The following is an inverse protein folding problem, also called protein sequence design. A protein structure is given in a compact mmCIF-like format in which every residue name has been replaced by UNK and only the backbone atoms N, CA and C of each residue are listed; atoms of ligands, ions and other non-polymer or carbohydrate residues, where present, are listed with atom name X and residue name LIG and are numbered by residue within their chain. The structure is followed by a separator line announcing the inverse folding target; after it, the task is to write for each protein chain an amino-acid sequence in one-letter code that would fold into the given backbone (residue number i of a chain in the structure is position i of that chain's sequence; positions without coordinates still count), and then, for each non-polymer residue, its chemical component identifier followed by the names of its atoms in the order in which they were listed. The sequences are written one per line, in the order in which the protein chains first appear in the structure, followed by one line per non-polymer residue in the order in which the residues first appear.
data_IF_443652200526
#
_entry.id   IF_443652200526
#
_cell.length_a   1.000
_cell.length_b   1.000
_cell.length_c   1.000
_cell.angle_alpha   90.00
_cell.angle_beta   90.00
_cell.angle_gamma   90.00
#
_symmetry.space_group_name_H-M   'P 1'
#
loop_
_entity.id
_entity.type
_entity.pdbx_description
1 polymer ?
#
# COMPACT_ATOMS: atom_id res chain seq x y z
N UNK A 1 -12.46 4.12 33.83
CA UNK A 1 -11.67 4.54 32.19
C UNK A 1 -13.37 4.28 31.28
N UNK A 2 -13.59 5.29 30.23
CA UNK A 2 -14.56 5.32 29.67
C UNK A 2 -13.61 4.47 28.17
N UNK A 3 -14.17 3.03 28.20
CA UNK A 3 -13.58 1.88 26.94
C UNK A 3 -12.27 2.27 26.41
N UNK A 4 -11.91 0.82 27.33
CA UNK A 4 -10.61 0.24 27.11
C UNK A 4 -10.50 -0.14 25.50
N UNK A 5 -10.42 0.17 24.17
CA UNK A 5 -10.80 -0.08 23.21
C UNK A 5 -8.97 -1.51 22.77
N UNK A 6 -9.47 -2.04 22.77
CA UNK A 6 -8.31 -3.44 22.51
C UNK A 6 -8.21 -3.22 20.50
N UNK A 7 -8.31 -2.21 20.33
CA UNK A 7 -7.62 -1.77 18.90
C UNK A 7 -6.20 -1.86 19.21
N UNK A 8 -5.46 -1.44 19.94
CA UNK A 8 -3.89 -1.71 20.09
C UNK A 8 -3.44 -3.48 20.21
N UNK A 9 -4.15 -4.07 20.77
CA UNK A 9 -3.48 -5.28 21.00
C UNK A 9 -3.69 -6.56 20.16
N UNK A 10 -4.89 -6.25 19.07
CA UNK A 10 -5.34 -7.39 18.34
C UNK A 10 -5.01 -7.03 16.76
N UNK A 11 -3.76 -7.63 16.46
CA UNK A 11 -3.58 -7.66 14.90
C UNK A 11 -4.60 -8.34 14.39
N UNK A 12 -5.12 -7.65 13.11
CA UNK A 12 -5.85 -8.84 11.99
C UNK A 12 -4.90 -10.33 11.73
N UNK A 13 -6.34 -11.13 11.49
CA UNK A 13 -6.24 -12.40 11.04
C UNK A 13 -5.54 -12.39 9.73
N UNK A 14 -4.23 -13.02 9.96
CA UNK A 14 -3.26 -12.78 8.97
C UNK A 14 -2.32 -12.06 8.37
N UNK A 15 -2.07 -11.68 9.71
CA UNK A 15 -1.20 -10.43 9.75
C UNK A 15 0.18 -10.49 10.84
N UNK A 16 1.05 -9.24 11.31
CA UNK A 16 1.95 -9.68 12.04
C UNK A 16 1.60 -9.79 13.61
N UNK A 17 2.74 -9.40 14.97
CA UNK A 17 2.20 -9.19 15.99
C UNK A 17 1.32 -7.27 16.18
N UNK A 18 1.15 -6.51 14.98
CA UNK A 18 1.69 -4.90 15.79
C UNK A 18 0.29 -5.03 14.69
N UNK A 19 -0.18 -3.70 14.57
CA UNK A 19 -1.57 -2.90 13.68
C UNK A 19 -0.93 -2.74 12.45
N UNK A 20 -1.53 -1.91 11.53
CA UNK A 20 -1.30 -1.31 10.68
C UNK A 20 -0.95 0.08 10.73
N UNK A 21 0.05 0.86 10.03
CA UNK A 21 -0.19 2.25 9.28
C UNK A 21 0.48 2.43 8.23
N UNK A 22 1.05 3.50 7.79
CA UNK A 22 1.30 4.34 6.58
C UNK A 22 0.03 3.88 5.33
N UNK A 23 -1.47 4.16 5.14
CA UNK A 23 -2.44 3.43 4.37
C UNK A 23 -2.29 3.96 3.24
N UNK A 24 -2.11 3.42 2.06
CA UNK A 24 -2.80 4.32 0.76
C UNK A 24 -3.60 3.16 0.51
N UNK A 25 -4.44 3.57 -0.26
CA UNK A 25 -5.54 3.33 -1.65
C UNK A 25 -4.08 2.75 -2.87
N UNK A 26 -4.59 1.40 -3.42
CA UNK A 26 -4.10 0.78 -4.39
C UNK A 26 -4.87 0.15 -5.65
N UNK A 27 -4.36 0.43 -6.20
CA UNK A 27 -4.93 -0.43 -7.96
C UNK A 27 -4.14 -1.07 -7.97
N UNK A 28 -4.42 -2.30 -7.39
CA UNK A 28 -3.11 -3.57 -7.72
C UNK A 28 -3.59 -4.98 -8.59
N UNK A 29 -5.00 -5.25 -8.15
CA UNK A 29 -5.21 -6.30 -9.36
C UNK A 29 -5.80 -6.25 -10.55
N UNK A 30 -6.27 -4.43 -10.53
CA UNK A 30 -6.81 -4.04 -11.61
C UNK A 30 -8.76 -4.38 -12.07
N UNK A 31 -9.28 -4.94 -11.50
CA UNK A 31 -10.55 -4.59 -10.82
C UNK A 31 -11.11 -3.19 -10.80
N UNK A 32 -12.33 -3.17 -10.62
CA UNK A 32 -12.90 -1.88 -10.09
C UNK A 32 -12.74 -1.50 -8.73
N UNK A 33 -12.80 -2.16 -8.03
CA UNK A 33 -12.30 -1.91 -6.62
C UNK A 33 -10.53 -1.88 -6.26
N UNK A 34 -10.75 -0.74 -5.11
CA UNK A 34 -9.19 -0.39 -5.00
C UNK A 34 -9.00 -1.54 -3.85
N UNK A 35 -7.92 -1.81 -3.14
CA UNK A 35 -7.51 -2.23 -2.37
C UNK A 35 -6.64 -1.16 -1.15
N UNK A 36 -5.90 -1.83 0.39
CA UNK A 36 -5.35 -1.00 0.79
C UNK A 36 -4.28 -1.70 0.99
N UNK A 37 -2.80 -1.12 0.77
CA UNK A 37 -1.77 -1.20 0.82
C UNK A 37 -1.27 -0.75 2.41
N UNK A 38 -0.46 -1.57 3.26
CA UNK A 38 -0.18 -0.80 4.78
C UNK A 38 1.28 -1.47 4.95
N UNK A 39 1.75 -0.93 5.77
CA UNK A 39 3.17 -1.19 6.70
C UNK A 39 2.35 -1.93 8.15
N UNK A 40 3.65 -2.84 8.64
CA UNK A 40 3.45 -3.27 9.86
C UNK A 40 3.68 -1.39 11.09
N UNK A 41 2.81 -1.25 12.12
CA UNK A 41 2.44 -0.03 12.81
C UNK A 41 3.99 0.00 13.96
N UNK A 42 4.32 1.05 14.21
CA UNK A 42 5.68 1.41 15.04
C UNK A 42 6.72 0.59 14.81
N UNK A 43 7.44 0.06 13.44
CA UNK A 43 8.70 -0.79 13.62
C UNK A 43 8.86 -0.72 11.89
N UNK A 44 9.94 -0.56 11.73
CA UNK A 44 10.10 -1.35 10.41
C UNK A 44 10.18 -2.40 10.25
N UNK A 45 8.95 -2.94 9.31
CA UNK A 45 8.58 -4.49 9.22
C UNK A 45 7.52 -4.98 8.07
N UNK A 46 7.06 -5.73 8.18
CA UNK A 46 6.26 -6.32 7.06
C UNK A 46 5.04 -5.61 6.25
N UNK A 47 5.13 -5.10 5.33
CA UNK A 47 4.05 -4.65 4.38
C UNK A 47 3.35 -5.80 3.82
N UNK A 48 1.67 -5.33 3.23
CA UNK A 48 0.52 -5.96 3.37
C UNK A 48 -0.24 -5.33 2.55
N UNK A 49 -1.24 -6.06 1.59
CA UNK A 49 -2.47 -5.65 0.69
C UNK A 49 -3.42 -6.61 1.29
N UNK A 50 -4.83 -5.64 1.32
CA UNK A 50 -5.49 -6.44 2.04
C UNK A 50 -6.85 -5.58 1.83
N UNK A 51 -7.89 -6.41 1.63
CA UNK A 51 -9.44 -5.72 1.02
C UNK A 51 -10.20 -5.06 2.43
N UNK A 52 -10.38 -3.43 2.39
CA UNK A 52 -11.37 -3.14 3.34
C UNK A 52 -12.31 -3.67 4.09
N UNK A 53 -13.01 -4.24 2.74
CA UNK A 53 -14.20 -4.62 3.17
C UNK A 53 -14.73 -5.54 4.21
N UNK A 54 -13.53 -6.89 3.77
CA UNK A 54 -13.51 -8.08 4.61
C UNK A 54 -12.47 -7.93 5.68
N UNK A 55 -11.38 -7.30 5.53
CA UNK A 55 -10.12 -7.18 6.27
C UNK A 55 -9.63 -8.38 6.09
N UNK A 56 -9.65 -9.24 5.10
CA UNK A 56 -8.35 -10.48 4.54
C UNK A 56 -7.45 -9.78 3.77
N UNK A 57 -6.04 -9.91 4.33
CA UNK A 57 -5.20 -9.84 4.04
C UNK A 57 -4.76 -10.43 2.64
N UNK A 58 -4.78 -10.15 0.93
CA UNK A 58 -4.41 -10.83 0.06
C UNK A 58 -3.11 -11.11 -0.25
N UNK A 59 -1.70 -10.32 -0.08
CA UNK A 59 -0.83 -10.33 0.16
C UNK A 59 0.09 -10.12 1.63
N UNK A 60 1.31 -10.42 1.49
CA UNK A 60 2.27 -9.83 2.89
C UNK A 60 3.56 -9.97 2.16
N UNK A 61 4.26 -9.21 2.67
CA UNK A 61 5.68 -9.64 1.92
C UNK A 61 6.55 -9.13 3.32
N UNK A 62 7.53 -9.93 3.71
CA UNK A 62 8.22 -9.86 4.13
C UNK A 62 9.42 -8.94 4.42
N UNK A 63 9.28 -8.32 5.06
CA UNK A 63 10.20 -7.07 4.66
C UNK A 63 10.78 -5.99 6.50
N UNK A 64 11.55 -4.97 6.22
CA UNK A 64 12.00 -4.19 7.16
C UNK A 64 11.21 -2.64 6.37
N UNK A 65 10.23 -2.17 6.13
CA UNK A 65 10.06 -1.48 5.74
C UNK A 65 9.92 0.22 6.66
N UNK A 66 10.64 0.93 5.86
CA UNK A 66 11.47 2.05 7.12
C UNK A 66 9.96 3.05 6.76
N UNK A 67 9.70 3.06 5.54
CA UNK A 67 8.72 3.83 4.56
C UNK A 67 8.06 2.93 3.44
N UNK A 68 6.55 2.76 3.15
CA UNK A 68 6.05 2.18 2.04
C UNK A 68 5.32 3.66 1.10
N UNK A 69 5.46 3.33 -0.30
CA UNK A 69 4.86 4.02 -1.34
C UNK A 69 3.96 3.32 -1.97
N UNK A 70 2.96 3.43 -2.70
CA UNK A 70 2.09 3.25 -3.55
C UNK A 70 2.19 4.05 -5.14
N UNK A 71 2.40 3.59 -6.04
CA UNK A 71 2.58 4.49 -7.66
C UNK A 71 2.45 3.35 -8.69
N UNK A 72 2.05 4.34 -9.63
CA UNK A 72 2.00 3.30 -11.22
C UNK A 72 3.23 3.21 -11.58
N UNK A 73 4.32 2.99 -11.21
CA UNK A 73 6.20 3.08 -11.66
C UNK A 73 6.42 2.14 -12.91
N UNK A 74 6.06 1.28 -13.12
CA UNK A 74 6.08 0.12 -14.66
C UNK A 74 5.07 -0.81 -15.04
N UNK A 75 5.29 -1.38 -16.16
CA UNK A 75 4.38 -2.37 -16.44
C UNK A 75 2.82 -1.10 -17.09
N UNK A 76 1.96 -1.69 -16.23
CA UNK A 76 0.87 -0.92 -17.32
C UNK A 76 0.37 -0.33 -15.73
N UNK A 77 -0.76 -0.02 -16.03
CA UNK A 77 -1.53 1.25 -15.07
C UNK A 77 -1.62 0.73 -13.40
N UNK A 78 -1.92 -0.40 -13.84
CA UNK A 78 -1.65 -0.95 -12.12
C UNK A 78 -0.78 -0.57 -11.14
N UNK A 79 -0.79 0.01 -9.77
CA UNK A 79 0.23 0.64 -9.12
C UNK A 79 1.34 -0.78 -8.43
N UNK A 80 2.63 -0.32 -8.43
CA UNK A 80 3.54 -1.27 -7.75
C UNK A 80 2.89 -0.42 -5.94
N UNK A 81 3.97 -1.43 -5.25
CA UNK A 81 4.27 -1.40 -4.12
C UNK A 81 5.58 -1.04 -3.84
N UNK A 82 5.88 0.21 -3.06
CA UNK A 82 7.39 0.89 -3.00
C UNK A 82 7.89 0.31 -1.59
N UNK A 83 8.90 0.12 -1.17
CA UNK A 83 9.22 -0.19 -0.05
C UNK A 83 10.92 0.22 0.32
N UNK A 84 10.96 1.10 0.81
CA UNK A 84 12.16 1.62 1.73
C UNK A 84 12.88 0.69 2.61
N UNK A 85 13.99 0.21 2.51
CA UNK A 85 14.08 -0.98 3.77
C UNK A 85 15.85 0.18 3.57
N UNK A 86 16.30 0.52 4.74
CA UNK A 86 17.02 0.90 4.90
C UNK A 86 17.75 2.19 3.68
N UNK A 87 18.81 1.56 2.96
CA UNK A 87 19.24 1.96 1.69
C UNK A 87 18.82 1.39 0.68
N UNK A 88 18.07 0.56 0.50
CA UNK A 88 17.56 -0.73 -0.26
C UNK A 88 15.97 0.07 -0.57
N UNK A 89 15.53 0.36 -2.22
CA UNK A 89 14.09 0.60 -2.83
C UNK A 89 13.97 -0.88 -3.43
N UNK A 90 12.73 -1.36 -2.60
CA UNK A 90 12.59 -2.57 -3.28
C UNK A 90 11.17 -2.58 -3.55
N UNK A 91 10.70 -2.80 -5.43
CA UNK A 91 9.64 -2.76 -6.04
C UNK A 91 8.65 -3.74 -5.88
N UNK A 92 7.57 -4.27 -6.08
CA UNK A 92 6.44 -5.28 -5.96
C UNK A 92 5.58 -5.11 -6.91
N UNK A 93 5.32 -5.19 -7.92
CA UNK A 93 4.48 -5.77 -9.04
C UNK A 93 3.34 -6.78 -8.95
N UNK A 94 2.19 -6.72 -9.54
CA UNK A 94 1.19 -7.81 -9.83
C UNK A 94 1.61 -8.27 -11.14
N UNK A 95 2.08 -9.83 -10.90
CA UNK A 95 2.81 -10.31 -12.45
C UNK A 95 1.48 -11.06 -13.28
N UNK A 96 -0.16 -10.85 -12.37
CA UNK A 96 -1.42 -11.53 -13.05
C UNK A 96 -1.11 -10.59 -14.66
N UNK A 97 -1.64 -11.33 -15.77
CA UNK A 97 -2.53 -10.47 -16.79
C UNK A 97 -2.73 -9.40 -16.58
N UNK A 98 -3.27 -8.06 -16.54
CA UNK A 98 -3.84 -7.11 -16.62
C UNK A 98 -5.05 -7.02 -17.07
N UNK A 99 -5.78 -7.09 -16.79
CA UNK A 99 -7.77 -7.15 -17.25
C UNK A 99 -7.99 -6.48 -18.07
N UNK A 100 -7.48 -5.28 -17.83
CA UNK A 100 -7.70 -4.17 -18.68
C UNK A 100 -6.55 -3.22 -19.92
N UNK A 101 -6.36 -3.84 -20.79
CA UNK A 101 -5.12 -3.73 -21.35
C UNK A 101 -5.63 -2.00 -22.40
N UNK A 102 -6.70 -1.65 -22.36
CA UNK A 102 -6.52 -0.30 -23.26
C UNK A 102 -6.89 0.95 -22.45
N UNK A 103 -6.96 0.30 -20.98
CA UNK A 103 -7.04 1.45 -19.80
C UNK A 103 -5.27 2.20 -19.56
N UNK A 104 -5.81 3.51 -19.46
CA UNK A 104 -4.02 4.54 -19.68
C UNK A 104 -3.77 4.54 -18.45
N UNK A 105 -1.82 4.51 -18.45
CA UNK A 105 -1.39 4.91 -17.15
C UNK A 105 -1.91 5.86 -16.36
N UNK A 106 -1.82 5.44 -14.70
CA UNK A 106 -2.83 6.50 -13.98
C UNK A 106 -1.92 8.12 -14.04
N UNK A 107 -1.10 8.39 -14.72
CA UNK A 107 -0.31 9.66 -14.59
C UNK A 107 -1.32 10.37 -16.05
N UNK A 108 -1.89 9.90 -16.78
CA UNK A 108 -2.83 10.91 -17.65
C UNK A 108 -3.47 11.55 -16.81
N UNK A 109 -4.39 11.30 -15.60
CA UNK A 109 -5.19 11.30 -14.82
C UNK A 109 -4.63 13.02 -13.62
N UNK A 110 -4.59 14.00 -13.78
CA UNK A 110 -4.48 15.25 -13.35
C UNK A 110 -4.44 15.08 -11.69
N UNK A 111 -5.22 14.53 -11.13
CA UNK A 111 -5.70 14.47 -9.36
C UNK A 111 -4.42 13.15 -9.06
N UNK A 112 -4.13 12.12 -9.69
CA UNK A 112 -3.26 10.92 -9.90
C UNK A 112 -2.01 11.27 -9.61
N UNK A 113 -1.37 12.38 -10.83
CA UNK A 113 0.03 12.88 -10.36
C UNK A 113 -0.15 13.74 -8.99
N UNK A 114 -1.16 14.37 -8.82
CA UNK A 114 -1.13 15.91 -8.06
C UNK A 114 -0.74 14.86 -6.35
N UNK A 115 -1.77 13.40 -6.16
CA UNK A 115 -1.13 12.75 -5.19
C UNK A 115 -0.21 11.94 -4.89
N UNK A 116 0.44 11.86 -6.03
CA UNK A 116 1.53 11.08 -6.06
C UNK A 116 2.89 12.19 -6.09
N UNK A 117 2.70 13.45 -6.50
CA UNK A 117 3.72 14.33 -5.87
C UNK A 117 4.30 14.54 -4.84
N UNK A 118 5.74 14.88 -4.31
CA UNK A 118 6.00 15.02 -2.37
C UNK A 118 5.37 16.06 -2.43
N UNK A 119 4.24 15.88 -1.20
CA UNK A 119 4.13 17.26 -0.40
C UNK A 119 5.29 17.80 0.45
N UNK A 120 5.71 18.55 -0.22
CA UNK A 120 6.49 18.83 0.82
C UNK A 120 6.03 19.90 2.06
N UNK A 121 5.45 19.81 2.59
CA UNK A 121 5.62 20.38 3.86
C UNK A 121 5.65 21.33 4.12
N UNK A 122 6.84 21.40 3.65
CA UNK A 122 8.08 23.09 3.71
C UNK A 122 8.41 22.96 2.09
N UNK A 123 7.58 23.11 1.37
CA UNK A 123 7.45 24.10 0.14
C UNK A 123 6.84 24.77 0.59
N UNK A 124 7.50 26.38 0.70
CA UNK A 124 7.47 27.66 0.84
C UNK A 124 5.92 28.12 -0.41
#
# INVERSE_FOLDING_TARGET
LIADYQMDDVAPKGWTDKGVEVIFSIDWTGELRQLVAVKERHKSGDVGIFDALSGEFLHRFKEQADRLYVADVSGDWREEVMVLNGNQLHIYSNPEPNPNLDRPRLWIQNHYRRSKMTWNYYSP
#
